data_IF_974371603056
#
_entry.id   IF_974371603056
#
_cell.length_a   1.000
_cell.length_b   1.000
_cell.length_c   1.000
_cell.angle_alpha   90.00
_cell.angle_beta   90.00
_cell.angle_gamma   90.00
#
_symmetry.space_group_name_H-M   'P 1'
#
loop_
_entity.id
_entity.type
_entity.pdbx_description
1 polymer ?
#
# COMPACT_ATOMS: atom_id res chain seq x y z
N UNK A 1 -31.59 8.66 -1.51
CA UNK A 1 -30.46 7.93 -1.81
C UNK A 1 -29.06 8.04 -1.28
N UNK A 2 -28.63 7.35 -0.33
CA UNK A 2 -27.37 7.80 0.02
C UNK A 2 -25.96 7.08 -1.08
N UNK A 3 -25.42 8.23 -1.82
CA UNK A 3 -24.55 7.96 -2.46
C UNK A 3 -23.78 7.11 -1.67
N UNK A 4 -22.93 5.98 -1.83
CA UNK A 4 -21.85 5.10 -1.02
C UNK A 4 -20.85 5.70 -1.52
N UNK A 5 -19.87 6.32 -0.35
CA UNK A 5 -19.02 6.87 -0.39
C UNK A 5 -17.78 5.81 -1.14
N UNK A 6 -16.51 6.33 -2.52
CA UNK A 6 -16.04 5.45 -3.12
C UNK A 6 -15.40 5.07 -1.90
N UNK A 7 -15.27 3.24 -1.37
CA UNK A 7 -14.03 2.66 -0.45
C UNK A 7 -12.87 3.58 -0.54
N UNK A 8 -12.14 3.58 0.48
CA UNK A 8 -10.96 4.35 0.37
C UNK A 8 -9.30 3.68 -0.05
N UNK A 9 -9.12 3.96 -0.79
CA UNK A 9 -7.78 3.20 -1.49
C UNK A 9 -7.49 2.47 -0.45
N UNK A 10 -7.40 0.68 -0.64
CA UNK A 10 -6.28 -0.08 0.28
C UNK A 10 -5.15 -0.33 -0.15
N UNK A 11 -3.88 0.39 0.94
CA UNK A 11 -2.55 0.68 0.52
C UNK A 11 -1.96 -1.03 1.23
N UNK A 12 -0.75 -0.83 1.10
CA UNK A 12 0.33 -2.06 1.20
C UNK A 12 1.58 -1.05 1.54
N UNK A 13 1.78 -0.86 2.62
CA UNK A 13 3.35 -0.48 3.05
C UNK A 13 4.49 -1.72 3.30
N UNK A 14 5.77 -1.82 3.21
CA UNK A 14 6.81 -2.95 2.98
C UNK A 14 7.65 -1.96 3.59
N UNK A 15 8.15 -1.81 4.82
CA UNK A 15 9.61 -1.54 5.17
C UNK A 15 10.47 -2.37 5.51
N UNK A 16 11.79 -1.88 4.93
CA UNK A 16 13.21 -2.51 5.06
C UNK A 16 14.23 -2.34 5.50
N UNK A 17 14.71 -2.99 5.91
CA UNK A 17 16.22 -2.81 6.42
C UNK A 17 17.32 -3.10 5.74
N UNK A 18 17.95 -2.96 5.06
CA UNK A 18 18.45 -3.61 3.30
C UNK A 18 17.83 -4.45 2.94
N UNK A 19 17.87 -5.78 2.74
CA UNK A 19 17.14 -7.02 1.90
C UNK A 19 15.93 -7.40 3.06
N UNK A 20 16.02 -6.94 4.13
CA UNK A 20 15.29 -7.66 5.38
C UNK A 20 13.99 -7.09 5.57
N UNK A 21 12.33 -7.79 5.23
CA UNK A 21 11.55 -7.06 5.10
C UNK A 21 11.01 -6.95 6.76
N UNK A 22 10.62 -5.74 7.60
CA UNK A 22 10.42 -5.74 8.98
C UNK A 22 8.93 -4.97 8.98
N UNK A 23 8.13 -4.58 7.61
CA UNK A 23 7.08 -4.39 8.65
C UNK A 23 6.05 -4.69 6.75
N UNK A 24 4.80 -5.28 6.93
CA UNK A 24 4.21 -5.07 6.11
C UNK A 24 2.85 -4.99 6.46
N UNK A 25 1.84 -3.76 6.29
CA UNK A 25 0.69 -3.29 6.86
C UNK A 25 0.12 -2.44 6.13
N UNK A 26 -1.21 -2.14 6.15
CA UNK A 26 -1.63 -0.57 5.45
C UNK A 26 -1.28 0.65 5.89
N UNK A 27 -1.29 0.85 6.68
CA UNK A 27 -0.75 2.32 7.51
C UNK A 27 0.87 2.43 7.60
N UNK A 28 1.33 3.82 6.70
CA UNK A 28 2.63 4.17 6.81
C UNK A 28 3.30 3.65 7.87
N UNK A 29 4.37 3.39 7.79
CA UNK A 29 5.44 3.38 8.97
C UNK A 29 6.00 4.34 9.36
N UNK A 30 6.02 4.86 10.63
CA UNK A 30 7.34 5.98 10.75
C UNK A 30 8.89 5.26 10.27
N UNK A 31 9.30 6.46 9.66
CA UNK A 31 10.59 6.42 9.00
C UNK A 31 12.26 6.03 10.20
N UNK A 32 12.47 5.23 9.88
CA UNK A 32 13.55 4.94 10.78
C UNK A 32 15.25 5.14 10.21
N UNK A 33 16.38 5.22 10.98
CA UNK A 33 17.50 5.30 10.87
C UNK A 33 17.60 3.65 10.09
N UNK A 34 18.13 4.03 8.25
CA UNK A 34 18.19 2.63 7.54
C UNK A 34 17.75 2.11 6.99
N UNK A 35 16.05 2.35 7.70
CA UNK A 35 14.92 1.81 6.56
C UNK A 35 14.86 2.30 5.11
N UNK A 36 14.04 1.84 4.25
CA UNK A 36 13.33 2.19 2.65
C UNK A 36 11.51 1.68 2.95
N UNK A 37 11.22 2.33 2.47
CA UNK A 37 9.58 2.24 2.65
C UNK A 37 9.08 1.99 1.07
N UNK A 38 8.50 1.01 0.68
CA UNK A 38 7.51 1.05 -0.66
C UNK A 38 6.48 0.84 -0.30
N UNK A 39 5.11 1.89 -1.05
CA UNK A 39 3.99 1.57 -1.16
C UNK A 39 3.15 0.84 -2.58
N UNK A 40 2.32 0.42 -2.61
CA UNK A 40 0.93 -0.01 -3.29
C UNK A 40 -0.27 0.17 -2.50
N UNK A 41 -0.83 0.79 -3.86
CA UNK A 41 -2.61 0.48 -4.19
C UNK A 41 -3.33 -0.63 -4.92
N UNK A 42 -4.00 -1.11 -4.08
CA UNK A 42 -5.00 -2.08 -4.67
C UNK A 42 -5.80 -0.92 -5.66
N UNK A 43 -5.78 -1.34 -7.06
CA UNK A 43 -6.91 -1.00 -8.06
C UNK A 43 -7.68 -1.57 -8.12
N UNK A 44 -9.16 -1.31 -7.90
CA UNK A 44 -9.72 -2.23 -8.47
C UNK A 44 -9.84 -2.27 -10.58
N UNK A 45 -10.21 -3.69 -10.58
CA UNK A 45 -10.28 -4.29 -11.91
C UNK A 45 -11.66 -3.97 -12.74
N UNK A 46 -12.20 -3.74 -13.60
CA UNK A 46 -13.03 -3.72 -14.23
C UNK A 46 -13.39 -5.03 -14.48
N UNK A 47 -14.61 -4.88 -12.95
CA UNK A 47 -15.67 -5.91 -12.71
C UNK A 47 -16.02 -6.14 -11.27
N UNK A 48 -17.24 -6.80 -11.29
CA UNK A 48 -17.69 -7.12 -9.91
C UNK A 48 -16.56 -7.59 -8.67
N UNK A 49 -15.92 -8.50 -9.00
CA UNK A 49 -14.90 -9.37 -8.03
C UNK A 49 -13.22 -8.84 -8.72
N UNK A 50 -11.98 -8.43 -7.56
CA UNK A 50 -11.19 -8.44 -7.85
C UNK A 50 -10.47 -7.05 -7.92
N UNK A 51 -9.01 -7.11 -8.53
CA UNK A 51 -7.98 -5.74 -8.60
C UNK A 51 -6.92 -6.15 -8.60
N UNK A 52 -5.81 -5.56 -8.58
CA UNK A 52 -4.08 -6.10 -8.49
C UNK A 52 -3.61 -4.54 -7.61
N UNK A 53 -2.31 -5.16 -7.09
CA UNK A 53 -1.82 -4.14 -6.59
C UNK A 53 -1.20 -3.29 -8.04
N UNK A 54 -1.00 -1.78 -7.67
CA UNK A 54 -0.16 -0.93 -8.50
C UNK A 54 1.25 -1.20 -8.62
N UNK A 55 2.15 -0.78 -9.13
CA UNK A 55 3.31 -0.73 -9.09
C UNK A 55 4.02 0.06 -7.54
N UNK A 56 5.24 -0.94 -7.55
CA UNK A 56 5.49 -0.34 -6.03
C UNK A 56 6.32 1.23 -6.21
N UNK A 57 5.85 2.27 -5.40
CA UNK A 57 6.15 3.42 -5.83
C UNK A 57 6.98 3.15 -3.68
N UNK A 58 8.40 4.15 -4.05
CA UNK A 58 9.61 4.61 -3.03
C UNK A 58 8.53 5.74 -2.51
N UNK A 59 8.52 5.18 -1.34
CA UNK A 59 8.09 6.66 -0.08
C UNK A 59 9.46 7.47 0.82
N UNK A 60 10.33 6.84 0.88
CA UNK A 60 11.68 7.05 1.75
C UNK A 60 12.16 5.98 2.01
#
# INVERSE_FOLDING_TARGET
>A
MTAALPAAPAYRYTLRRGEEVIYVGPEPPEPEPGTSCTRMVWLRGPGEWGGWWAEQEIVF
#
